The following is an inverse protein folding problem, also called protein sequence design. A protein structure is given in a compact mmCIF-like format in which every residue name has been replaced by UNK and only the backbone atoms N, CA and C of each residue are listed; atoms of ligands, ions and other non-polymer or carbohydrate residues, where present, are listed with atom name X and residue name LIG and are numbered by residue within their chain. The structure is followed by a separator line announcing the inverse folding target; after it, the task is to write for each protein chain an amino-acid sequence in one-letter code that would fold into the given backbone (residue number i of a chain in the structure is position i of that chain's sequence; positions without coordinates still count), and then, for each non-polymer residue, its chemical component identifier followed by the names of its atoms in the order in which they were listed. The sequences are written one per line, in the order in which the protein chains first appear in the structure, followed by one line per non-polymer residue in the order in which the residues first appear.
data_IF_140650646392
#
_entry.id   IF_140650646392
#
_cell.length_a   1.000
_cell.length_b   1.000
_cell.length_c   1.000
_cell.angle_alpha   90.00
_cell.angle_beta   90.00
_cell.angle_gamma   90.00
#
_symmetry.space_group_name_H-M   'P 1'
#
loop_
_entity.id
_entity.type
_entity.pdbx_description
1 polymer ?
#
# COMPACT_ATOMS: atom_id res chain seq x y z
N UNK A 1 4.36 -3.96 -17.90
CA UNK A 1 4.83 -4.08 -16.25
C UNK A 1 3.20 -3.73 -15.27
N UNK A 2 3.18 -4.28 -14.05
CA UNK A 2 2.58 -3.73 -13.06
C UNK A 2 2.93 -3.70 -12.01
N UNK A 3 1.88 -2.17 -11.17
CA UNK A 3 2.84 -1.88 -10.15
C UNK A 3 1.28 -1.85 -9.31
N UNK A 4 1.25 -2.52 -8.39
CA UNK A 4 0.90 -3.27 -7.21
C UNK A 4 1.28 -2.83 -5.25
N UNK A 5 0.02 -3.14 -4.61
CA UNK A 5 0.38 -2.58 -3.30
C UNK A 5 0.09 -3.93 -2.56
N UNK A 6 1.30 -3.70 -1.48
CA UNK A 6 1.55 -5.43 -0.60
C UNK A 6 0.84 -4.14 0.48
N UNK A 7 0.20 -5.01 1.53
CA UNK A 7 -0.46 -4.88 2.59
C UNK A 7 0.56 -5.03 3.89
N UNK A 8 0.51 -4.43 4.96
CA UNK A 8 0.66 -5.12 6.65
C UNK A 8 0.14 -4.59 7.25
N UNK A 9 -0.20 -5.45 8.45
CA UNK A 9 -0.53 -4.99 9.80
C UNK A 9 0.12 -4.22 10.73
N UNK A 10 0.27 -4.14 11.91
CA UNK A 10 0.54 -3.13 13.02
C UNK A 10 1.59 -4.31 13.33
N UNK A 11 1.66 -5.30 13.08
CA UNK A 11 2.39 -6.50 13.32
C UNK A 11 3.56 -6.49 12.49
N UNK A 12 3.38 -6.12 11.66
CA UNK A 12 4.27 -6.60 9.87
C UNK A 12 3.82 -7.53 9.25
N UNK A 13 2.42 -8.25 9.34
CA UNK A 13 2.20 -9.43 8.84
C UNK A 13 1.46 -9.16 7.49
N UNK A 14 1.73 -9.59 6.39
CA UNK A 14 0.78 -9.36 5.23
C UNK A 14 -0.40 -9.70 5.58
N UNK A 15 -1.36 -8.83 5.04
CA UNK A 15 -2.64 -8.94 4.72
C UNK A 15 -3.23 -8.81 3.47
N UNK A 16 -4.79 -9.36 3.39
CA UNK A 16 -5.37 -8.92 2.16
C UNK A 16 -6.31 -7.67 2.11
N UNK A 17 -5.56 -7.52 0.61
CA UNK A 17 -6.07 -5.92 0.83
C UNK A 17 -6.64 -5.76 -0.61
N UNK A 18 -7.49 -4.96 -1.16
CA UNK A 18 -7.73 -4.97 -2.76
C UNK A 18 -6.78 -4.80 -3.68
N UNK A 19 -7.17 -5.62 -4.77
CA UNK A 19 -6.35 -6.37 -5.77
C UNK A 19 -6.00 -5.92 -7.06
N UNK A 20 -5.30 -4.06 -6.53
CA UNK A 20 -5.40 -3.79 -7.79
C UNK A 20 -4.12 -3.34 -8.59
N UNK A 21 -4.00 -3.49 -9.61
CA UNK A 21 -3.07 -3.41 -10.52
C UNK A 21 -2.47 -1.97 -11.49
N UNK A 22 -1.61 -1.54 -11.13
CA UNK A 22 -1.75 0.10 -11.68
C UNK A 22 -0.30 0.20 -12.95
N UNK A 23 -0.52 0.86 -13.82
CA UNK A 23 0.21 1.63 -15.34
C UNK A 23 1.10 1.74 -15.01
N UNK A 24 1.39 2.41 -13.98
CA UNK A 24 2.45 3.29 -13.44
C UNK A 24 2.41 3.36 -12.17
N UNK A 25 4.12 3.73 -11.62
CA UNK A 25 3.80 4.52 -10.29
C UNK A 25 3.26 5.56 -9.85
N UNK A 26 2.91 6.50 -10.72
CA UNK A 26 1.83 8.23 -10.71
C UNK A 26 0.49 7.48 -10.32
N UNK A 27 0.25 6.29 -11.18
CA UNK A 27 -1.32 5.85 -10.86
C UNK A 27 -1.63 5.01 -9.48
N UNK A 28 -0.74 4.35 -9.06
CA UNK A 28 -0.24 3.81 -7.69
C UNK A 28 -0.38 4.46 -6.76
N UNK A 29 0.24 5.56 -7.05
CA UNK A 29 -0.11 6.78 -5.39
C UNK A 29 -0.82 7.64 -5.50
N UNK A 30 -1.56 8.03 -6.83
CA UNK A 30 -2.87 8.49 -6.81
C UNK A 30 -3.78 7.78 -5.94
N UNK A 31 -3.72 6.16 -6.56
CA UNK A 31 -4.96 5.65 -5.95
C UNK A 31 -4.71 4.92 -4.12
N UNK A 32 -3.21 5.38 -3.86
CA UNK A 32 -2.95 4.95 -2.45
C UNK A 32 -3.42 6.19 -1.51
N UNK A 33 -3.37 7.12 -2.11
CA UNK A 33 -3.55 8.61 -1.70
C UNK A 33 -5.14 9.06 -1.81
N UNK A 34 -5.67 8.51 -2.59
CA UNK A 34 -7.18 7.95 -1.93
C UNK A 34 -7.86 6.95 -0.69
N UNK A 35 -7.46 6.15 -1.25
CA UNK A 35 -7.38 4.83 -0.27
C UNK A 35 -7.09 4.72 1.01
N UNK A 36 -6.01 5.54 1.42
CA UNK A 36 -5.38 5.08 2.58
C UNK A 36 -5.78 5.02 4.12
N UNK A 37 -7.25 5.78 4.14
CA UNK A 37 -8.13 6.00 5.38
C UNK A 37 -8.65 4.62 4.87
N UNK A 38 -9.14 3.94 4.15
CA UNK A 38 -10.12 3.03 3.86
C UNK A 38 -9.28 1.77 4.74
N UNK A 39 -8.45 1.75 3.68
CA UNK A 39 -7.17 0.63 4.27
C UNK A 39 -6.65 1.11 6.19
N UNK A 40 -7.07 1.97 6.32
CA UNK A 40 -6.42 2.00 7.70
C UNK A 40 -7.66 1.16 8.59
N UNK A 41 -8.49 1.73 8.58
CA UNK A 41 -10.18 1.57 8.68
C UNK A 41 -9.99 -0.29 8.82
N UNK A 42 -9.43 -0.89 8.17
CA UNK A 42 -9.65 -2.56 7.66
C UNK A 42 -8.20 -2.82 8.80
N UNK A 43 -7.00 -2.09 8.94
CA UNK A 43 -6.53 -2.95 10.09
C UNK A 43 -4.86 -2.57 9.52
N UNK A 44 -5.24 -2.11 7.79
CA UNK A 44 -3.73 -2.08 7.02
C UNK A 44 -3.12 -0.60 7.62
N UNK A 45 -1.87 -1.11 8.28
CA UNK A 45 -0.96 0.17 8.97
C UNK A 45 0.46 1.26 8.00
N UNK A 46 1.02 -0.15 6.83
CA UNK A 46 1.94 -0.02 6.27
C UNK A 46 1.34 -0.67 5.17
N UNK A 47 1.83 0.14 3.97
CA UNK A 47 2.27 -0.84 2.35
C UNK A 47 3.30 -0.24 1.75
N UNK A 48 3.68 -1.17 0.93
CA UNK A 48 4.80 -1.19 -0.36
C UNK A 48 4.10 -1.60 -1.25
N UNK A 49 4.80 -0.24 -2.29
CA UNK A 49 4.94 -0.42 -3.66
C UNK A 49 5.77 -1.21 -4.35
N UNK A 50 5.05 -2.67 -5.34
CA UNK A 50 5.86 -3.32 -6.19
C UNK A 50 5.68 -3.43 -7.47
N UNK A 51 6.73 -3.41 -7.79
CA UNK A 51 6.76 -3.03 -9.71
C UNK A 51 7.34 -4.55 -10.00
N UNK A 52 6.44 -5.57 -10.54
CA UNK A 52 6.66 -6.83 -10.77
C UNK A 52 7.04 -7.26 -9.56
N UNK A 53 8.33 -8.20 -8.98
CA UNK A 53 8.49 -8.89 -8.15
C UNK A 53 9.52 -8.02 -7.46
N UNK A 54 9.49 -6.35 -7.63
CA UNK A 54 10.44 -5.84 -6.93
C UNK A 54 9.67 -5.16 -5.94
N UNK A 55 10.23 -4.41 -4.85
CA UNK A 55 9.50 -3.91 -3.84
C UNK A 55 10.50 -2.28 -4.09
N UNK A 56 9.94 -1.67 -4.70
CA UNK A 56 10.66 -0.20 -4.55
C UNK A 56 10.50 1.05 -3.48
N UNK A 57 9.55 0.71 -2.34
CA UNK A 57 9.59 1.44 -0.86
C UNK A 57 8.24 0.92 -0.63
N UNK A 58 8.31 1.17 0.88
CA UNK A 58 7.35 1.03 1.86
C UNK A 58 7.31 2.45 2.77
N UNK A 59 6.07 2.50 3.31
CA UNK A 59 5.59 3.45 4.16
C UNK A 59 4.09 3.33 5.00
N UNK A 60 4.15 4.06 5.66
CA UNK A 60 3.50 3.99 6.91
C UNK A 60 2.03 4.81 6.55
N UNK A 61 0.82 4.66 6.60
CA UNK A 61 -0.36 4.84 6.50
C UNK A 61 -0.42 5.65 7.96
N UNK A 62 0.23 5.13 8.94
CA UNK A 62 -0.19 6.40 9.89
C UNK A 62 0.10 7.51 9.85
N UNK A 63 0.42 8.75 10.58
CA UNK A 63 0.23 10.02 10.97
C UNK A 63 1.51 10.12 11.22
N UNK A 64 2.38 11.05 10.85
CA UNK A 64 3.71 11.44 11.42
C UNK A 64 3.18 11.89 13.23
N UNK A 65 4.32 10.83 14.07
CA UNK A 65 4.04 11.48 15.18
C UNK A 65 3.62 10.03 16.18
N UNK A 66 2.49 9.35 15.10
CA UNK A 66 1.72 8.05 16.03
C UNK A 66 2.80 7.29 16.31
#
# INVERSE_FOLDING_TARGET
MAWTWRYEDAKGRSVDGPNEAFSSQSDAESWIGQTWRDLLAAGVVKVALVEDERTEYRMSLLPAGE
#
